data_IF_672139909083
#
_entry.id   IF_672139909083
#
_cell.length_a   1.000
_cell.length_b   1.000
_cell.length_c   1.000
_cell.angle_alpha   90.00
_cell.angle_beta   90.00
_cell.angle_gamma   90.00
#
_symmetry.space_group_name_H-M   'P 1'
#
loop_
_entity.id
_entity.type
_entity.pdbx_description
1 polymer ?
#
# COMPACT_ATOMS: atom_id res chain seq x y z
N UNK A 1 -21.94 -6.80 -7.49
CA UNK A 1 -20.08 -7.03 -7.38
C UNK A 1 -19.86 -6.31 -6.49
N UNK A 2 -19.05 -6.95 -5.29
CA UNK A 2 -18.67 -6.11 -4.29
C UNK A 2 -17.50 -4.92 -4.94
N UNK A 3 -17.52 -3.66 -4.07
CA UNK A 3 -17.22 -2.46 -4.45
C UNK A 3 -15.16 -2.92 -4.12
N UNK A 4 -14.75 -2.19 -5.25
CA UNK A 4 -12.92 -2.14 -5.14
C UNK A 4 -12.61 -1.90 -4.40
N UNK A 5 -12.01 -2.29 -3.07
CA UNK A 5 -10.95 -1.86 -2.65
C UNK A 5 -9.55 -0.77 -2.92
N UNK A 6 -9.65 0.45 -2.38
CA UNK A 6 -8.11 0.73 -3.04
C UNK A 6 -7.45 1.24 -1.83
N UNK A 7 -5.91 0.49 -1.23
CA UNK A 7 -5.33 0.70 -0.31
C UNK A 7 -4.28 1.42 -0.47
N UNK A 8 -3.81 2.09 0.26
CA UNK A 8 -2.31 2.95 0.72
C UNK A 8 -1.56 1.95 1.56
N UNK A 9 -0.07 1.87 1.79
CA UNK A 9 0.20 1.25 2.10
C UNK A 9 1.39 2.37 2.59
N UNK A 10 1.49 3.09 3.57
CA UNK A 10 1.87 4.06 3.98
C UNK A 10 3.26 4.21 5.39
N UNK A 11 3.83 5.18 5.47
CA UNK A 11 4.45 5.26 6.23
C UNK A 11 6.02 5.89 5.99
N UNK A 12 6.04 7.02 6.86
CA UNK A 12 7.40 8.08 7.03
C UNK A 12 8.27 7.52 7.20
N UNK A 13 8.75 6.47 7.70
CA UNK A 13 10.19 5.69 7.67
C UNK A 13 10.18 5.00 6.28
N UNK A 14 11.56 5.29 6.04
CA UNK A 14 12.16 4.02 5.37
C UNK A 14 12.31 2.83 5.94
N UNK A 15 12.12 2.15 4.93
CA UNK A 15 12.72 0.50 5.07
C UNK A 15 11.65 -0.44 6.21
N UNK A 16 10.61 0.04 6.18
CA UNK A 16 9.57 -0.48 7.16
C UNK A 16 9.24 -1.70 6.47
N UNK A 17 9.00 -1.91 5.37
CA UNK A 17 8.72 -3.21 4.58
C UNK A 17 7.60 -2.95 3.52
N UNK A 18 7.10 -1.64 3.29
CA UNK A 18 5.82 -0.97 2.09
C UNK A 18 6.15 -1.69 1.54
N UNK A 19 6.74 -1.60 0.43
CA UNK A 19 6.83 -2.27 -1.26
C UNK A 19 6.83 -3.50 -0.87
N UNK A 20 7.29 -4.30 -0.18
CA UNK A 20 7.52 -5.82 0.40
C UNK A 20 6.26 -6.26 0.85
N UNK A 21 5.31 -5.80 1.58
CA UNK A 21 3.72 -5.77 1.56
C UNK A 21 3.18 -5.63 0.47
N UNK A 22 2.83 -4.68 0.07
CA UNK A 22 2.52 -4.31 -1.20
C UNK A 22 2.75 -5.62 -2.24
N UNK A 23 3.86 -5.81 -2.29
CA UNK A 23 4.15 -7.25 -3.57
C UNK A 23 3.39 -8.60 -2.70
N UNK A 24 3.61 -8.47 -1.40
CA UNK A 24 3.41 -9.82 -0.77
C UNK A 24 1.60 -10.05 -0.68
N UNK A 25 1.04 -9.08 -0.09
CA UNK A 25 -0.37 -8.67 0.20
C UNK A 25 -1.34 -9.09 -0.73
N UNK A 26 -0.57 -8.77 -2.63
CA UNK A 26 -0.98 -8.46 -3.76
C UNK A 26 -0.77 -9.99 -4.18
N UNK A 27 0.14 -10.31 -3.87
CA UNK A 27 0.39 -12.02 -4.71
C UNK A 27 -0.71 -13.03 -4.06
N UNK A 28 -0.77 -12.30 -2.66
CA UNK A 28 -1.38 -13.57 -1.69
C UNK A 28 -2.79 -13.09 -1.74
N UNK A 29 -3.41 -12.16 -2.08
CA UNK A 29 -4.41 -11.60 -2.73
C UNK A 29 -5.04 -12.80 -4.35
N UNK A 30 -4.19 -12.32 -5.34
CA UNK A 30 -4.22 -12.83 -6.29
C UNK A 30 -4.06 -14.48 -6.02
N UNK A 31 -3.57 -15.26 -5.37
CA UNK A 31 -3.39 -16.33 -5.14
C UNK A 31 -4.55 -16.94 -4.46
N UNK A 32 -5.65 -16.29 -4.25
CA UNK A 32 -7.13 -16.84 -3.35
C UNK A 32 -7.99 -16.23 -4.69
N UNK A 33 -7.18 -15.50 -6.05
CA UNK A 33 -8.47 -15.51 -7.03
C UNK A 33 -8.83 -14.13 -7.14
N UNK A 34 -8.26 -13.29 -6.51
CA UNK A 34 -8.75 -12.08 -6.53
C UNK A 34 -8.20 -11.44 -7.71
N UNK A 35 -8.65 -10.19 -8.32
CA UNK A 35 -8.22 -9.77 -9.28
C UNK A 35 -7.22 -8.22 -8.95
N UNK A 36 -5.89 -8.34 -8.87
CA UNK A 36 -5.66 -7.20 -7.97
C UNK A 36 -4.54 -6.27 -8.85
N UNK A 37 -4.89 -4.83 -8.52
CA UNK A 37 -3.88 -4.27 -9.62
C UNK A 37 -2.18 -3.38 -8.11
N UNK A 38 -1.14 -3.34 -8.75
CA UNK A 38 -0.55 -2.81 -7.54
C UNK A 38 0.29 -1.79 -8.61
N UNK A 39 0.03 -0.37 -7.58
CA UNK A 39 0.69 0.73 -8.25
C UNK A 39 2.15 1.36 -7.68
N UNK A 40 3.05 1.51 -8.41
CA UNK A 40 4.18 2.00 -7.44
C UNK A 40 4.68 3.52 -7.59
N UNK A 41 4.06 4.08 -5.91
CA UNK A 41 4.12 5.40 -6.18
C UNK A 41 5.02 5.89 -5.67
N UNK A 42 6.44 5.60 -5.48
CA UNK A 42 7.40 5.72 -5.26
C UNK A 42 8.89 5.90 -6.69
N UNK A 43 9.31 7.06 -6.77
CA UNK A 43 10.16 7.78 -7.26
C UNK A 43 11.78 6.43 -7.67
N UNK A 44 12.00 6.12 -6.42
CA UNK A 44 12.67 4.97 -6.56
C UNK A 44 12.65 3.97 -7.10
N UNK A 45 11.31 3.50 -7.38
CA UNK A 45 10.89 1.97 -8.12
C UNK A 45 10.85 0.78 -7.49
N UNK A 46 11.20 0.96 -6.21
CA UNK A 46 11.77 -0.23 -5.42
C UNK A 46 10.35 -1.43 -5.83
N UNK A 47 9.52 -0.99 -5.41
CA UNK A 47 8.09 -2.27 -5.93
C UNK A 47 8.36 -2.85 -7.18
N UNK A 48 8.53 -1.82 -7.91
CA UNK A 48 9.24 -2.54 -9.70
C UNK A 48 10.45 -3.15 -9.92
N UNK A 49 10.64 -2.77 -9.23
CA UNK A 49 12.40 -3.69 -9.38
C UNK A 49 11.82 -4.94 -8.91
N UNK A 50 11.30 -5.27 -7.63
CA UNK A 50 10.94 -6.26 -7.41
C UNK A 50 10.09 -7.07 -8.34
N UNK A 51 8.93 -6.45 -8.89
CA UNK A 51 8.57 -7.15 -9.55
C UNK A 51 8.99 -7.54 -11.24
N UNK A 52 10.25 -7.70 -11.21
CA UNK A 52 10.99 -8.06 -12.28
C UNK A 52 11.47 -7.40 -13.23
N UNK A 53 10.98 -5.84 -12.90
CA UNK A 53 11.58 -4.72 -13.91
C UNK A 53 12.65 -3.76 -13.60
N UNK A 54 14.27 -4.29 -13.85
CA UNK A 54 15.16 -4.36 -13.18
C UNK A 54 15.91 -2.94 -13.46
N UNK A 55 15.44 -2.19 -14.42
CA UNK A 55 15.57 -0.66 -14.79
C UNK A 55 14.42 -0.05 -15.22
N UNK A 56 13.58 0.63 -14.03
CA UNK A 56 12.45 1.08 -14.41
C UNK A 56 12.33 2.50 -15.13
N UNK A 57 13.97 3.05 -15.34
CA UNK A 57 14.08 4.24 -15.92
C UNK A 57 14.15 3.92 -17.47
N UNK A 58 14.25 2.66 -17.44
CA UNK A 58 14.40 2.48 -19.44
C UNK A 58 13.00 1.87 -20.17
N UNK A 59 11.62 1.76 -19.12
CA UNK A 59 10.11 1.57 -19.47
C UNK A 59 9.35 2.88 -20.19
N UNK A 60 9.19 2.21 -21.48
CA UNK A 60 8.39 3.64 -22.10
C UNK A 60 7.24 4.11 -21.42
N UNK A 61 6.41 3.34 -20.05
CA UNK A 61 5.42 4.01 -19.93
C UNK A 61 5.25 3.46 -18.02
N UNK A 62 5.15 4.50 -17.45
CA UNK A 62 5.07 4.26 -16.28
C UNK A 62 4.06 5.19 -15.38
N UNK A 63 3.53 5.38 -14.32
CA UNK A 63 2.65 5.83 -13.55
C UNK A 63 2.84 7.45 -13.29
N UNK A 64 4.51 8.28 -13.47
CA UNK A 64 4.89 9.07 -13.79
C UNK A 64 4.04 9.91 -15.00
N UNK A 65 4.08 8.68 -16.35
CA UNK A 65 3.37 9.28 -17.67
C UNK A 65 1.83 10.12 -17.68
N UNK A 66 1.29 8.47 -16.88
CA UNK A 66 0.11 8.34 -16.72
C UNK A 66 -0.71 9.75 -16.04
N UNK A 67 0.28 10.01 -14.80
CA UNK A 67 -0.60 11.45 -14.04
C UNK A 67 -0.04 12.95 -14.93
N UNK A 68 0.95 12.61 -15.92
CA UNK A 68 0.73 13.98 -16.70
C UNK A 68 0.10 14.01 -18.02
N UNK A 69 -0.76 12.57 -18.08
CA UNK A 69 -1.09 12.69 -18.76
C UNK A 69 -3.13 13.13 -18.93
N UNK A 70 -3.39 12.34 -17.05
CA UNK A 70 -4.34 12.79 -16.88
C UNK A 70 -4.41 14.62 -16.23
N UNK A 71 -2.94 15.40 -16.17
CA UNK A 71 -2.62 16.54 -16.02
C UNK A 71 -3.44 17.52 -16.98
N UNK A 72 -3.00 16.52 -18.40
CA UNK A 72 -3.24 17.31 -20.08
C UNK A 72 -4.56 16.70 -20.19
N UNK A 73 -5.11 15.94 -19.74
CA UNK A 73 -6.66 15.60 -20.21
C UNK A 73 -5.96 14.76 -21.43
N UNK A 74 -5.71 13.80 -21.47
CA UNK A 74 -4.61 13.16 -22.71
C UNK A 74 -4.78 11.56 -22.22
N UNK A 75 -5.28 11.66 -21.02
CA UNK A 75 -5.52 9.75 -20.68
C UNK A 75 -6.42 8.89 -21.52
N UNK A 76 -4.93 7.41 -21.88
CA UNK A 76 -5.43 6.66 -22.77
C UNK A 76 -6.28 5.72 -22.14
N UNK A 77 -7.07 5.46 -22.44
CA UNK A 77 -8.55 4.48 -21.99
C UNK A 77 -8.19 2.83 -22.13
N UNK A 78 -7.25 2.03 -23.09
CA UNK A 78 -6.60 1.25 -23.15
C UNK A 78 -5.24 1.17 -22.06
N UNK A 79 -5.02 1.77 -21.26
CA UNK A 79 -4.13 1.35 -20.48
C UNK A 79 -3.03 0.57 -20.50
N UNK A 80 -2.02 1.65 -21.11
CA UNK A 80 -0.83 0.40 -21.99
C UNK A 80 0.17 0.00 -21.09
N UNK A 81 0.02 1.22 -20.08
CA UNK A 81 1.02 1.08 -18.75
C UNK A 81 0.83 0.37 -17.74
N UNK A 82 -0.54 -1.30 -17.84
CA UNK A 82 -0.48 -1.76 -17.31
C UNK A 82 0.42 -3.15 -17.94
N UNK A 83 0.84 -3.53 -17.08
CA UNK A 83 1.89 -4.61 -16.51
C UNK A 83 1.67 -6.14 -15.77
N UNK A 84 1.45 -7.24 -16.69
CA UNK A 84 0.87 -8.30 -15.84
C UNK A 84 2.02 -9.26 -15.54
N UNK A 85 2.00 -9.51 -14.58
CA UNK A 85 2.82 -10.18 -13.37
C UNK A 85 2.31 -11.52 -13.38
N UNK A 86 3.43 -12.69 -13.62
CA UNK A 86 3.37 -14.18 -13.28
C UNK A 86 2.91 -14.95 -12.76
N UNK A 87 2.55 -14.23 -11.56
CA UNK A 87 2.11 -14.47 -10.13
C UNK A 87 0.58 -14.65 -10.20
N UNK A 88 -0.51 -13.91 -11.15
CA UNK A 88 -1.81 -13.31 -11.38
C UNK A 88 -1.84 -12.39 -11.24
N UNK A 89 -0.89 -11.02 -10.73
CA UNK A 89 -1.92 -9.81 -10.94
C UNK A 89 -1.20 -9.04 -10.98
N UNK A 90 -2.00 -7.46 -11.63
CA UNK A 90 -1.10 -6.64 -12.76
C UNK A 90 -0.75 -5.30 -11.85
N UNK A 91 0.01 -4.58 -13.16
CA UNK A 91 1.00 -3.31 -11.87
C UNK A 91 1.36 -2.39 -12.64
N UNK A 92 1.08 -1.31 -12.41
CA UNK A 92 1.58 -0.14 -13.12
C UNK A 92 3.07 0.16 -12.41
N UNK A 93 3.81 0.31 -13.26
CA UNK A 93 5.72 0.69 -12.55
C UNK A 93 5.38 1.84 -12.49
N UNK A 94 6.44 2.58 -11.27
CA UNK A 94 6.71 3.90 -10.99
C UNK A 94 8.47 3.73 -11.33
N UNK A 95 8.96 4.94 -11.60
CA UNK A 95 10.34 5.53 -11.31
C UNK A 95 10.21 6.57 -11.42
N UNK A 96 11.89 7.43 -11.92
CA UNK A 96 12.29 8.97 -11.43
C UNK A 96 11.68 9.59 -11.92
N UNK A 97 10.74 9.58 -12.78
CA UNK A 97 9.96 10.86 -13.75
C UNK A 97 8.80 11.16 -12.40
N UNK A 98 8.06 9.98 -11.33
CA UNK A 98 7.50 11.01 -10.25
C UNK A 98 8.05 11.66 -9.69
N UNK A 99 9.30 11.96 -9.23
CA UNK A 99 9.85 13.25 -8.90
C UNK A 99 9.31 14.45 -9.48
N UNK A 100 9.35 14.59 -10.74
CA UNK A 100 9.16 15.67 -12.21
C UNK A 100 7.56 15.93 -11.83
N UNK A 101 6.72 14.78 -11.92
CA UNK A 101 5.29 15.24 -11.50
C UNK A 101 5.15 15.73 -10.20
N UNK A 102 5.72 15.44 -9.28
CA UNK A 102 5.43 15.99 -8.22
C UNK A 102 5.38 17.40 -8.08
N UNK A 103 6.63 17.62 -8.39
CA UNK A 103 6.89 19.19 -8.60
C UNK A 103 6.19 20.19 -9.49
N UNK A 104 5.70 19.42 -10.74
CA UNK A 104 4.46 19.77 -11.67
C UNK A 104 3.25 20.22 -11.10
N UNK A 105 2.94 18.96 -10.42
CA UNK A 105 1.60 19.22 -9.56
C UNK A 105 1.63 20.46 -8.66
N UNK A 106 2.33 21.29 -8.28
CA UNK A 106 2.17 22.51 -7.71
C UNK A 106 1.18 23.75 -8.35
N UNK A 107 1.52 23.85 -9.17
CA UNK A 107 0.97 24.62 -10.25
C UNK A 107 -0.85 24.57 -10.63
N UNK A 108 -0.96 22.73 -10.70
CA UNK A 108 -2.09 21.88 -11.43
C UNK A 108 -3.24 22.17 -10.11
N UNK A 109 -4.27 22.80 -10.35
CA UNK A 109 -5.66 23.06 -10.02
C UNK A 109 -6.29 21.59 -9.29
N UNK A 110 -6.40 21.05 -8.17
CA UNK A 110 -6.56 20.12 -7.86
C UNK A 110 -5.98 18.71 -7.64
N UNK A 111 -4.90 19.00 -7.71
CA UNK A 111 -3.26 18.77 -7.49
C UNK A 111 -3.54 17.33 -6.79
N UNK A 112 -4.58 17.36 -5.91
CA UNK A 112 -4.09 16.24 -5.10
C UNK A 112 -5.33 14.87 -5.20
N UNK A 113 -5.91 15.42 -6.44
CA UNK A 113 -7.02 13.97 -6.91
C UNK A 113 -6.89 13.62 -8.44
N UNK A 114 -5.30 14.12 -8.81
CA UNK A 114 -5.10 13.69 -10.43
C UNK A 114 -4.56 11.84 -10.37
N UNK A 115 -4.17 11.09 -9.31
CA UNK A 115 -4.29 9.60 -8.95
C UNK A 115 -5.68 9.12 -8.48
N UNK A 116 -6.63 10.10 -8.47
CA UNK A 116 -8.20 9.17 -7.78
C UNK A 116 -8.47 9.22 -9.65
N UNK A 117 -8.30 10.64 -10.14
CA UNK A 117 -9.30 10.45 -11.96
C UNK A 117 -8.33 8.90 -12.69
N UNK A 118 -6.74 9.24 -12.77
CA UNK A 118 -6.57 7.61 -13.33
C UNK A 118 -7.51 6.48 -12.63
N UNK A 119 -7.38 6.20 -11.39
CA UNK A 119 -7.99 5.02 -10.75
C UNK A 119 -9.22 5.02 -10.87
N UNK A 120 -10.11 6.22 -11.03
CA UNK A 120 -11.55 5.88 -11.70
C UNK A 120 -11.62 5.68 -13.15
N UNK A 121 -10.78 5.44 -13.85
CA UNK A 121 -10.90 5.25 -15.42
C UNK A 121 -10.42 3.25 -15.27
N UNK A 122 -9.84 3.03 -14.39
CA UNK A 122 -8.69 1.76 -14.40
C UNK A 122 -9.86 0.06 -13.57
N UNK A 123 -10.20 0.95 -12.65
CA UNK A 123 -10.20 0.33 -10.86
C UNK A 123 -11.32 -0.80 -11.15
N UNK A 124 -12.43 -0.20 -11.60
CA UNK A 124 -13.11 -1.26 -11.72
C UNK A 124 -13.34 -2.80 -12.42
N UNK A 125 -12.10 -2.81 -13.25
CA UNK A 125 -11.85 -4.32 -13.48
C UNK A 125 -10.79 -5.33 -12.60
N UNK A 126 -10.90 -4.58 -11.11
CA UNK A 126 -10.49 -5.15 -9.86
C UNK A 126 -11.35 -5.22 -8.65
N UNK A 127 -10.98 -6.83 -7.80
CA UNK A 127 -11.50 -6.89 -6.31
C UNK A 127 -10.14 -5.43 -5.40
N UNK A 128 -9.24 -5.61 -5.55
CA UNK A 128 -8.16 -4.48 -4.83
C UNK A 128 -6.91 -4.00 -5.87
N UNK A 129 -6.98 -2.50 -4.86
CA UNK A 129 -5.86 -1.69 -5.62
C UNK A 129 -4.66 -1.36 -4.54
N UNK A 130 -3.62 -2.08 -4.80
CA UNK A 130 -3.01 -1.15 -3.66
C UNK A 130 -1.86 -0.71 -4.05
N UNK A 131 -1.43 0.62 -3.59
CA UNK A 131 -0.24 1.49 -3.61
C UNK A 131 0.74 1.37 -2.96
N UNK A 132 1.46 1.16 -3.42
CA UNK A 132 3.19 1.46 -2.45
C UNK A 132 3.40 2.82 -2.56
N UNK A 133 3.61 3.41 -1.19
CA UNK A 133 3.70 5.20 -0.68
C UNK A 133 5.49 5.10 -0.65
N UNK A 134 5.64 6.28 -1.07
CA UNK A 134 6.93 6.95 -0.74
C UNK A 134 7.07 7.12 0.67
N UNK A 135 8.36 6.88 1.53
CA UNK A 135 8.47 7.31 2.83
C UNK A 135 8.49 8.76 2.74
N UNK A 136 7.44 9.61 2.92
CA UNK A 136 7.65 10.94 2.89
C UNK A 136 6.00 11.57 2.82
N UNK A 137 5.67 12.67 3.35
CA UNK A 137 4.22 13.06 2.98
C UNK A 137 3.84 14.46 2.27
N UNK A 138 5.07 14.08 0.81
CA UNK A 138 4.88 15.24 -0.56
C UNK A 138 3.06 14.72 -1.31
N UNK A 139 3.46 15.22 -2.31
CA UNK A 139 2.22 15.42 -3.07
C UNK A 139 1.88 14.15 -3.88
N UNK A 140 2.91 12.86 -4.07
CA UNK A 140 2.24 11.72 -4.28
C UNK A 140 1.70 10.98 -3.18
N UNK A 141 1.94 11.20 -1.89
CA UNK A 141 1.44 10.50 -0.77
C UNK A 141 -0.15 11.16 -0.60
N UNK A 142 0.18 12.42 -0.49
CA UNK A 142 -1.68 12.90 -0.50
C UNK A 142 -2.30 12.63 -1.76
N UNK A 143 -1.83 12.24 -2.71
CA UNK A 143 -2.48 11.41 -4.46
C UNK A 143 -3.22 10.29 -3.79
N UNK A 144 -1.71 9.28 -3.32
CA UNK A 144 -2.35 8.06 -3.32
C UNK A 144 -2.84 7.77 -1.69
N UNK A 145 -3.17 8.42 -0.89
CA UNK A 145 -4.00 8.68 0.23
C UNK A 145 -5.36 9.51 -0.31
N UNK A 146 -5.76 10.65 -0.59
CA UNK A 146 -6.89 11.13 -1.73
C UNK A 146 -7.81 9.61 -2.26
N UNK A 147 -6.93 9.43 -3.36
CA UNK A 147 -7.72 7.99 -4.07
C UNK A 147 -8.11 6.57 -3.07
N UNK A 148 -7.90 6.51 -2.41
CA UNK A 148 -7.40 5.40 -1.13
C UNK A 148 -9.17 5.33 -0.67
N UNK A 149 -9.45 3.81 0.25
CA UNK A 149 -10.66 3.69 0.76
C UNK A 149 -10.31 3.53 2.38
N UNK A 150 -8.73 2.74 1.79
CA UNK A 150 -7.81 2.73 3.32
C UNK A 150 -6.50 2.84 3.33
N UNK A 151 -6.03 3.44 4.64
CA UNK A 151 -4.72 3.20 4.34
C UNK A 151 -3.96 1.98 5.31
N UNK A 152 -3.20 1.11 5.17
CA UNK A 152 -2.01 0.32 6.02
C UNK A 152 -0.60 0.75 6.04
N UNK A 153 -0.88 0.55 7.25
CA UNK A 153 0.40 1.12 8.28
C UNK A 153 1.32 -0.03 8.88
N UNK A 154 2.44 -0.14 8.04
CA UNK A 154 3.22 -0.65 8.31
C UNK A 154 4.32 -0.26 9.11
N UNK A 155 4.70 -0.74 11.05
CA UNK A 155 5.30 -0.11 11.48
C UNK A 155 6.53 -0.81 12.02
N UNK A 156 7.38 -0.23 12.20
CA UNK A 156 9.07 -1.08 12.66
C UNK A 156 8.82 -1.63 13.77
N UNK A 157 8.85 -2.74 14.36
CA UNK A 157 8.97 -2.99 16.22
C UNK A 157 10.16 -2.39 16.94
N UNK A 158 10.15 -1.06 16.99
CA UNK A 158 11.20 -0.68 17.67
C UNK A 158 10.78 0.73 18.34
N UNK A 159 11.52 1.25 19.97
CA UNK A 159 11.34 2.07 20.91
C UNK A 159 10.51 3.34 20.44
N UNK A 160 10.57 4.04 18.78
CA UNK A 160 9.77 4.90 18.19
C UNK A 160 8.73 4.88 17.46
N UNK A 161 8.35 3.51 18.01
CA UNK A 161 7.22 3.25 16.96
C UNK A 161 5.59 3.68 16.52
N UNK A 162 5.63 4.89 18.18
CA UNK A 162 4.77 5.20 18.42
C UNK A 162 4.79 6.62 17.42
N UNK A 163 6.15 7.16 18.06
CA UNK A 163 6.15 8.30 17.74
C UNK A 163 5.95 8.98 16.09
N UNK A 164 6.49 7.22 15.66
CA UNK A 164 6.83 7.55 13.93
C UNK A 164 5.20 7.57 13.04
N UNK A 165 4.09 7.19 14.29
CA UNK A 165 3.32 7.24 13.43
C UNK A 165 1.90 8.56 13.36
N UNK A 166 2.57 9.05 14.36
CA UNK A 166 1.71 10.65 14.89
C UNK A 166 1.55 11.37 13.74
N UNK A 167 2.83 12.00 13.13
CA UNK A 167 2.75 12.89 11.71
C UNK A 167 1.73 12.38 10.29
N UNK A 168 2.23 11.13 10.30
CA UNK A 168 0.67 10.21 9.21
C UNK A 168 -0.21 10.36 9.91
N UNK A 169 -0.69 10.23 11.20
CA UNK A 169 -1.97 9.76 11.24
C UNK A 169 -2.68 11.45 11.33
N UNK A 170 -1.76 12.80 11.05
CA UNK A 170 -2.50 13.69 11.43
C UNK A 170 -2.74 14.36 10.05
N UNK A 171 -1.67 13.71 9.21
CA UNK A 171 -1.82 13.88 7.39
C UNK A 171 -3.19 13.29 7.13
N UNK A 172 -3.55 12.00 7.62
CA UNK A 172 -4.72 11.21 7.29
C UNK A 172 -5.80 11.87 7.42
N UNK A 173 -6.14 12.22 8.71
CA UNK A 173 -7.10 12.92 9.47
C UNK A 173 -7.30 14.69 8.50
N UNK A 174 -6.25 15.28 8.53
CA UNK A 174 -6.25 16.26 7.51
C UNK A 174 -7.10 15.90 5.85
N UNK A 175 -6.40 14.77 5.44
CA UNK A 175 -6.98 14.06 4.12
C UNK A 175 -8.66 13.99 4.02
N UNK A 176 -8.46 13.14 5.26
CA UNK A 176 -10.45 12.52 5.40
C UNK A 176 -11.10 13.78 5.91
N UNK A 177 -10.29 15.39 6.09
CA UNK A 177 -11.45 15.96 6.65
C UNK A 177 -11.53 17.00 5.40
N UNK A 178 -10.77 17.54 4.35
CA UNK A 178 -10.45 18.55 3.45
C UNK A 178 -10.93 17.98 2.34
N UNK A 179 -10.31 16.68 1.62
CA UNK A 179 -10.16 15.76 0.24
C UNK A 179 -11.20 14.96 0.00
N UNK A 180 -10.86 13.62 1.14
CA UNK A 180 -11.45 12.47 0.85
C UNK A 180 -12.23 12.13 2.51
N UNK A 181 -13.38 11.97 2.31
CA UNK A 181 -14.03 11.58 3.71
C UNK A 181 -14.18 10.20 4.08
N UNK A 182 -13.87 9.72 3.08
CA UNK A 182 -14.14 7.99 2.93
C UNK A 182 -13.21 6.97 3.54
N UNK A 183 -11.70 8.36 3.81
CA UNK A 183 -10.46 7.84 3.95
C UNK A 183 -10.51 7.33 5.41
N UNK A 184 -9.71 5.93 5.51
CA UNK A 184 -9.88 5.48 6.99
C UNK A 184 -8.42 4.51 7.14
N UNK A 185 -7.88 4.87 8.09
CA UNK A 185 -7.28 3.66 8.54
C UNK A 185 -7.92 1.70 8.54
N UNK A 186 -6.99 0.95 8.04
CA UNK A 186 -7.56 -0.18 7.52
C UNK A 186 -6.99 -0.99 8.57
N UNK A 187 -5.36 -0.75 9.13
CA UNK A 187 -4.99 -1.43 9.93
C UNK A 187 -3.27 -0.91 10.39
N UNK A 188 -2.92 -0.86 11.35
CA UNK A 188 -1.47 -1.00 11.61
C UNK A 188 -1.42 -2.16 12.03
N UNK A 189 0.20 -2.87 11.54
CA UNK A 189 1.37 -3.91 12.06
C UNK A 189 2.02 -3.67 12.15
N UNK A 190 2.69 -4.52 12.78
CA UNK A 190 4.29 -4.59 13.23
C UNK A 190 5.07 -5.47 12.13
N UNK A 191 6.24 -4.92 11.66
CA UNK A 191 7.43 -5.65 10.95
C UNK A 191 8.41 -5.67 11.66
N UNK A 192 9.55 -6.09 10.88
CA UNK A 192 10.69 -6.81 11.33
C UNK A 192 10.96 -6.99 12.81
N UNK A 193 9.79 -7.87 12.98
CA UNK A 193 10.15 -8.51 14.49
C UNK A 193 11.00 -9.26 14.72
N UNK A 194 11.98 -9.44 15.45
CA UNK A 194 12.58 -10.81 16.33
C UNK A 194 11.82 -11.68 17.13
N UNK A 195 12.63 -12.29 17.81
CA UNK A 195 11.99 -13.73 18.88
C UNK A 195 13.14 -12.71 19.84
N UNK A 196 12.86 -11.74 20.19
CA UNK A 196 13.54 -11.27 21.30
C UNK A 196 12.69 -10.92 22.05
N UNK A 197 12.71 -11.15 23.55
CA UNK A 197 12.01 -10.59 24.83
C UNK A 197 11.30 -9.39 24.33
N UNK A 198 12.22 -8.15 24.38
CA UNK A 198 12.13 -7.09 23.95
C UNK A 198 11.14 -6.74 23.19
N UNK A 199 11.07 -7.43 21.85
CA UNK A 199 10.42 -7.15 20.86
C UNK A 199 8.78 -7.56 21.09
N UNK A 200 8.46 -8.32 22.02
CA UNK A 200 7.47 -8.65 22.19
C UNK A 200 6.77 -7.65 23.12
N UNK A 201 7.03 -7.08 24.00
CA UNK A 201 6.96 -6.02 24.70
C UNK A 201 6.75 -4.50 24.40
N UNK A 202 7.26 -4.44 22.73
CA UNK A 202 7.36 -3.03 21.94
C UNK A 202 5.94 -3.50 21.55
N UNK A 203 5.48 -4.61 20.94
CA UNK A 203 4.51 -5.17 19.86
C UNK A 203 3.16 -4.90 21.25
N UNK A 204 2.96 -5.42 22.51
CA UNK A 204 2.15 -5.11 24.00
C UNK A 204 1.91 -3.52 23.87
N UNK A 205 3.29 -2.79 23.59
CA UNK A 205 3.23 -1.42 23.83
C UNK A 205 2.47 -0.42 22.97
N UNK A 206 2.97 -0.78 21.56
CA UNK A 206 1.94 -0.77 20.23
C UNK A 206 0.70 -0.49 20.45
N UNK A 207 0.26 -1.82 20.88
CA UNK A 207 -1.13 -2.84 20.73
C UNK A 207 -2.16 -1.86 21.82
N UNK A 208 -1.52 -1.51 23.11
CA UNK A 208 -1.82 -0.73 23.69
C UNK A 208 -2.15 0.59 23.72
N UNK A 209 -1.19 1.66 23.36
CA UNK A 209 -1.10 2.48 23.30
C UNK A 209 -2.01 3.27 21.95
N UNK A 210 -1.78 2.21 20.80
CA UNK A 210 -2.71 2.64 19.83
C UNK A 210 -3.96 2.14 19.22
N UNK A 211 -4.30 0.93 19.99
CA UNK A 211 -5.50 -0.08 19.86
C UNK A 211 -6.67 0.39 20.30
N UNK A 212 -6.55 1.62 21.01
CA UNK A 212 -7.70 2.01 21.26
C UNK A 212 -8.32 3.33 20.64
N UNK A 213 -7.34 3.36 19.68
CA UNK A 213 -7.99 4.55 18.85
C UNK A 213 -7.33 4.43 17.34
N UNK A 214 -6.75 3.04 17.29
CA UNK A 214 -6.44 2.70 15.66
C UNK A 214 -6.77 1.44 15.18
N UNK A 215 -6.82 0.51 14.41
CA UNK A 215 -6.92 -0.38 14.34
C UNK A 215 -5.59 -1.18 14.10
N UNK A 216 -5.30 -2.32 15.03
CA UNK A 216 -4.31 -3.10 15.26
C UNK A 216 -4.02 -4.11 15.09
N UNK A 217 -3.37 -4.36 13.95
CA UNK A 217 -3.81 -5.92 13.85
C UNK A 217 -2.86 -7.20 14.25
N UNK A 218 -3.50 -8.33 14.09
CA UNK A 218 -2.73 -9.02 15.24
C UNK A 218 -1.19 -9.71 14.15
N UNK A 219 -1.72 -9.53 13.26
CA UNK A 219 -0.42 -10.35 12.41
C UNK A 219 0.84 -9.41 12.84
N UNK A 220 1.40 -10.28 12.82
CA UNK A 220 3.08 -9.69 12.78
C UNK A 220 4.66 -9.93 12.06
N UNK A 221 5.13 -9.63 11.61
CA UNK A 221 5.55 -9.79 9.92
C UNK A 221 7.21 -9.83 10.32
N UNK A 222 7.68 -11.13 10.66
CA UNK A 222 9.10 -11.52 10.71
C UNK A 222 10.14 -10.73 10.30
N UNK A 223 11.38 -10.69 10.41
CA UNK A 223 12.46 -10.38 9.85
C UNK A 223 13.54 -11.90 9.66
N UNK A 224 12.97 -11.62 8.48
CA UNK A 224 13.78 -12.90 7.93
C UNK A 224 14.92 -12.72 7.07
N UNK A 225 15.82 -13.37 6.14
CA UNK A 225 16.48 -13.57 5.06
C UNK A 225 15.92 -14.23 3.93
N UNK A 226 14.83 -14.65 4.47
CA UNK A 226 14.20 -15.11 3.00
C UNK A 226 13.50 -13.53 2.54
N UNK A 227 12.49 -13.08 3.15
CA UNK A 227 11.97 -12.12 3.03
C UNK A 227 12.76 -10.80 2.67
N UNK A 228 14.00 -10.83 3.32
CA UNK A 228 15.02 -10.41 2.32
C UNK A 228 15.37 -10.08 0.83
N UNK A 229 15.66 -11.42 0.48
CA UNK A 229 15.80 -11.82 -0.76
C UNK A 229 14.51 -11.77 -1.75
N UNK A 230 13.54 -11.80 -1.16
CA UNK A 230 11.99 -11.51 -2.35
C UNK A 230 12.24 -10.12 -2.81
N UNK A 231 13.42 -8.87 -2.04
CA UNK A 231 13.13 -8.06 -2.94
C UNK A 231 14.47 -8.13 -4.31
N UNK A 232 14.76 -8.81 -4.65
CA UNK A 232 15.63 -9.22 -5.81
C UNK A 232 15.68 -10.80 -6.35
N UNK A 233 14.44 -11.28 -6.37
CA UNK A 233 14.11 -12.65 -6.41
C UNK A 233 13.03 -12.24 -7.70
N UNK A 234 12.25 -11.78 -7.73
CA UNK A 234 11.36 -11.26 -8.60
C UNK A 234 9.87 -12.78 -8.20
N UNK A 235 9.86 -13.06 -6.98
CA UNK A 235 9.32 -13.47 -6.24
C UNK A 235 8.67 -13.53 -5.48
N UNK A 236 7.46 -13.27 -5.06
CA UNK A 236 6.68 -13.21 -3.61
C UNK A 236 7.32 -14.70 -2.45
N UNK A 237 6.86 -13.95 -1.31
CA UNK A 237 7.36 -14.76 -0.13
C UNK A 237 6.66 -16.59 -0.67
N UNK A 238 5.99 -16.49 -1.06
CA UNK A 238 4.54 -17.62 -0.97
C UNK A 238 5.24 -18.37 -2.66
N UNK A 239 6.30 -18.10 -3.29
CA UNK A 239 6.76 -18.81 -4.27
C UNK A 239 8.62 -18.63 -3.74
N UNK A 240 8.69 -18.28 -2.92
CA UNK A 240 10.45 -18.16 -2.38
C UNK A 240 10.55 -19.09 -1.53
N UNK A 241 9.65 -19.09 -0.53
CA UNK A 241 9.82 -19.63 0.83
C UNK A 241 8.00 -19.97 1.41
N UNK A 242 7.42 -21.12 0.73
CA UNK A 242 5.82 -21.00 0.95
C UNK A 242 5.67 -21.93 2.23
N UNK A 243 6.73 -22.46 2.92
CA UNK A 243 6.16 -23.08 4.38
C UNK A 243 7.21 -22.25 4.84
N UNK A 244 7.13 -21.06 4.98
CA UNK A 244 8.30 -20.22 5.90
C UNK A 244 7.56 -19.27 6.99
N UNK A 245 7.96 -19.14 7.89
CA UNK A 245 7.04 -17.92 8.73
C UNK A 245 6.80 -16.67 8.35
N UNK A 246 7.79 -16.35 7.35
CA UNK A 246 7.12 -15.07 6.60
C UNK A 246 5.97 -15.16 5.96
N UNK A 247 5.84 -16.39 4.89
CA UNK A 247 4.71 -16.66 4.12
C UNK A 247 3.87 -16.88 4.68
N UNK A 248 3.56 -17.46 6.58
CA UNK A 248 2.65 -17.77 7.38
C UNK A 248 2.06 -16.50 7.62
N UNK A 249 2.89 -15.71 8.26
CA UNK A 249 2.32 -14.35 8.38
C UNK A 249 1.59 -13.27 7.19
N UNK A 250 2.42 -13.20 6.19
CA UNK A 250 1.61 -12.55 5.06
C UNK A 250 -0.22 -13.13 4.88
N UNK A 251 0.08 -14.62 5.07
CA UNK A 251 -1.61 -15.24 4.41
C UNK A 251 -2.25 -14.72 5.71
N UNK A 252 -1.65 -14.81 6.87
CA UNK A 252 -2.39 -13.98 8.03
C UNK A 252 -2.88 -12.55 7.90
N UNK A 253 -1.82 -11.58 6.91
CA UNK A 253 -2.39 -10.65 6.82
C UNK A 253 -3.38 -10.20 5.74
N UNK A 254 -2.95 -11.18 4.69
CA UNK A 254 -4.29 -11.07 3.64
C UNK A 254 -5.93 -11.49 4.38
N UNK A 255 -5.75 -12.10 5.27
CA UNK A 255 -7.12 -12.59 5.90
C UNK A 255 -7.60 -11.33 6.59
N UNK A 256 -6.67 -10.76 7.55
CA UNK A 256 -7.07 -9.42 8.33
C UNK A 256 -7.54 -8.27 7.04
N UNK A 257 -6.97 -8.32 6.41
CA UNK A 257 -6.88 -6.85 5.22
C UNK A 257 -8.55 -7.58 4.62
N UNK A 258 -8.80 -8.63 4.10
CA UNK A 258 -10.15 -8.81 3.33
C UNK A 258 -11.12 -9.33 4.36
N UNK A 259 -11.16 -8.70 5.85
CA UNK A 259 -11.83 -8.57 6.96
C UNK A 259 -12.12 -7.21 6.68
N UNK A 260 -10.99 -6.33 6.30
CA UNK A 260 -11.59 -4.98 6.46
C UNK A 260 -12.89 -4.77 5.89
N UNK A 261 -13.55 -3.59 6.83
CA UNK A 261 -14.63 -3.08 6.61
C UNK A 261 -16.17 -4.21 6.58
N UNK A 262 -15.90 -5.40 6.76
CA UNK A 262 -17.07 -6.43 7.16
C UNK A 262 -17.51 -6.35 8.36
N UNK A 263 -16.32 -6.11 9.45
CA UNK A 263 -16.96 -5.68 10.66
C UNK A 263 -17.88 -4.66 11.18
N UNK A 264 -17.60 -3.37 10.24
CA UNK A 264 -18.72 -1.95 10.32
C UNK A 264 -19.57 -2.31 9.97
N UNK A 265 -19.94 -2.98 8.89
CA UNK A 265 -21.27 -3.59 8.25
C UNK A 265 -22.12 -3.85 9.36
N UNK A 266 -21.44 -4.77 10.41
CA UNK A 266 -22.44 -5.52 11.19
C UNK A 266 -22.63 -4.77 12.31
N UNK A 267 -22.06 -3.69 12.86
CA UNK A 267 -22.24 -2.98 13.45
C UNK A 267 -23.15 -1.75 13.59
N UNK A 268 -22.79 -1.37 12.00
CA UNK A 268 -23.97 -0.64 11.73
C UNK A 268 -25.42 -1.26 11.60
N UNK A 269 -25.46 -2.50 11.01
CA UNK A 269 -26.82 -2.78 11.21
C UNK A 269 -27.52 -3.44 12.09
N UNK A 270 -26.37 -3.26 13.40
CA UNK A 270 -27.02 -3.71 14.88
C UNK A 270 -27.64 -2.43 15.57
N UNK A 271 -26.79 -1.14 15.33
CA UNK A 271 -27.29 0.03 15.39
C UNK A 271 -28.52 0.31 14.70
N UNK A 272 -29.45 -0.39 13.84
CA UNK A 272 -30.21 -0.03 13.08
C UNK A 272 -31.48 -1.05 13.34
N UNK A 273 -31.54 -2.22 14.47
CA UNK A 273 -32.39 -2.50 14.73
C UNK A 273 -32.58 -2.13 16.18
#
# INVERSE_FOLDING_TARGET
MEKVKVIAVANQKGGVGKSTTVFNLGAGLAAEGKKVLLLDVDPQGDLTKMLGQRKPHELPLTLGNVMNDVVAGTLNESHPEVMHHHEGFDFVPGNRSLSAVEVGLVNVMSRETVLRQYLDSIKRGYDYVLLDCRPSLGMLVINALSASDYVLIPVQADYLAAEDMTELIGTVQSIKRQINPNLKVGGVFLTMVNDTNFRKDVVNTVRDNCGKSLPVFRTVIPSTVRLAEVSTADKSIFRHEPRGKAAEAYRNLVREVKDIGSKQRQRSADISR
#
